data_IF_467762172895
#
_entry.id   IF_467762172895
#
_cell.length_a   1.000
_cell.length_b   1.000
_cell.length_c   1.000
_cell.angle_alpha   90.00
_cell.angle_beta   90.00
_cell.angle_gamma   90.00
#
_symmetry.space_group_name_H-M   'P 1'
#
loop_
_entity.id
_entity.type
_entity.pdbx_description
1 polymer ?
#
# COMPACT_ATOMS: atom_id res chain seq x y z
N UNK A 1 -10.81 -11.70 15.21
CA UNK A 1 -10.45 -10.52 14.48
C UNK A 1 -11.27 -9.94 13.67
N UNK A 2 -11.24 -8.60 13.55
CA UNK A 2 -12.11 -7.50 12.38
C UNK A 2 -11.41 -8.15 11.12
N UNK A 3 -12.38 -8.87 10.33
CA UNK A 3 -11.60 -9.24 8.86
C UNK A 3 -10.84 -8.45 7.83
N UNK A 4 -11.26 -6.82 8.32
CA UNK A 4 -10.10 -5.60 7.56
C UNK A 4 -8.67 -5.96 8.40
N UNK A 5 -8.72 -6.09 9.70
CA UNK A 5 -7.00 -5.95 10.72
C UNK A 5 -6.43 -7.63 9.96
N UNK A 6 -7.00 -8.49 9.83
CA UNK A 6 -6.57 -9.82 9.36
C UNK A 6 -5.96 -9.98 7.50
N UNK A 7 -6.67 -8.62 7.15
CA UNK A 7 -6.33 -8.41 5.38
C UNK A 7 -4.90 -7.83 5.54
N UNK A 8 -4.99 -6.94 6.02
CA UNK A 8 -3.63 -5.71 6.65
C UNK A 8 -2.42 -6.59 7.10
N UNK A 9 -2.99 -7.14 8.56
CA UNK A 9 -1.71 -7.96 8.76
C UNK A 9 -1.17 -9.30 7.29
N UNK A 10 -2.50 -9.72 6.58
CA UNK A 10 -1.75 -10.45 5.69
C UNK A 10 -0.84 -10.07 4.38
N UNK A 11 -0.95 -8.38 4.21
CA UNK A 11 -0.69 -7.86 3.54
C UNK A 11 1.26 -7.13 3.92
N UNK A 12 0.95 -6.38 5.23
CA UNK A 12 2.33 -6.63 6.22
C UNK A 12 3.28 -8.10 6.51
N UNK A 13 2.50 -8.71 6.81
CA UNK A 13 3.70 -10.32 6.43
C UNK A 13 3.94 -10.85 4.71
N UNK A 14 3.44 -10.46 4.08
CA UNK A 14 3.84 -10.68 2.59
C UNK A 14 4.98 -9.66 2.64
N UNK A 15 4.75 -8.46 2.82
CA UNK A 15 6.12 -7.42 2.48
C UNK A 15 7.14 -7.75 3.57
N UNK A 16 6.91 -8.21 4.37
CA UNK A 16 8.36 -8.77 5.43
C UNK A 16 8.60 -10.01 4.79
N UNK A 17 8.00 -10.84 4.73
CA UNK A 17 8.40 -11.94 4.05
C UNK A 17 9.39 -11.49 2.64
N UNK A 18 8.66 -10.40 2.01
CA UNK A 18 9.67 -10.56 0.85
C UNK A 18 10.78 -9.38 1.00
N UNK A 19 10.95 -8.85 2.07
CA UNK A 19 12.42 -8.13 2.77
C UNK A 19 12.97 -8.85 2.97
N UNK A 20 12.38 -9.92 3.62
CA UNK A 20 13.52 -11.46 4.53
C UNK A 20 13.70 -11.73 2.81
N UNK A 21 13.21 -12.22 1.90
CA UNK A 21 13.90 -12.74 0.77
C UNK A 21 14.95 -11.76 -0.04
N UNK A 22 14.22 -10.53 0.22
CA UNK A 22 15.41 -9.32 -0.32
C UNK A 22 17.22 -9.54 -0.18
N UNK A 23 17.10 -9.80 1.49
CA UNK A 23 18.40 -10.09 2.17
C UNK A 23 18.93 -11.21 1.97
N UNK A 24 18.15 -12.79 1.93
CA UNK A 24 18.74 -13.92 1.00
C UNK A 24 19.93 -13.98 -0.10
N UNK A 25 20.60 -14.64 0.00
CA UNK A 25 21.82 -14.63 -1.10
C UNK A 25 21.10 -15.71 -2.51
N UNK A 26 20.45 -14.67 -3.38
CA UNK A 26 20.22 -15.24 -4.70
C UNK A 26 21.01 -15.85 -5.73
N UNK A 27 22.06 -15.67 -5.59
CA UNK A 27 23.36 -16.05 -6.93
C UNK A 27 24.42 -16.42 -5.98
N UNK A 28 25.14 -17.33 -5.70
CA UNK A 28 26.50 -17.24 -5.75
C UNK A 28 27.60 -17.65 -7.28
N UNK A 29 28.79 -16.25 -6.98
CA UNK A 29 29.26 -16.50 -8.40
C UNK A 29 30.75 -16.85 -7.86
N UNK A 30 31.39 -17.97 -8.58
CA UNK A 30 32.51 -18.66 -8.36
C UNK A 30 33.40 -17.40 -9.44
N UNK A 31 34.15 -16.92 -9.68
CA UNK A 31 35.20 -16.33 -10.53
C UNK A 31 37.05 -16.63 -10.77
N UNK A 32 37.47 -17.03 -11.59
CA UNK A 32 38.70 -17.36 -11.36
C UNK A 32 39.50 -15.69 -12.24
N UNK A 33 40.48 -15.28 -11.23
CA UNK A 33 41.47 -14.23 -11.68
C UNK A 33 43.07 -15.04 -11.68
N UNK A 34 43.69 -14.85 -12.63
CA UNK A 34 44.86 -15.45 -12.98
C UNK A 34 45.86 -14.74 -12.02
N UNK A 35 45.71 -13.93 -11.32
CA UNK A 35 46.11 -12.94 -10.60
C UNK A 35 46.34 -13.37 -8.89
N UNK A 36 45.07 -13.53 -9.03
CA UNK A 36 44.53 -13.75 -7.46
C UNK A 36 43.80 -14.84 -7.07
N UNK A 37 43.40 -15.70 -8.07
CA UNK A 37 43.04 -17.35 -7.90
C UNK A 37 41.10 -16.94 -7.87
N UNK A 38 41.01 -18.22 -7.70
CA UNK A 38 39.27 -18.44 -7.29
C UNK A 38 38.95 -17.58 -6.33
N UNK A 39 38.26 -16.53 -6.93
CA UNK A 39 37.63 -15.81 -6.05
C UNK A 39 35.95 -15.97 -5.75
N UNK A 40 35.16 -16.40 -4.44
CA UNK A 40 33.78 -16.95 -4.41
C UNK A 40 32.86 -15.45 -4.02
N UNK A 41 31.77 -15.07 -4.48
CA UNK A 41 31.34 -13.53 -3.98
C UNK A 41 29.40 -14.49 -4.30
N UNK A 42 29.13 -13.63 -3.23
CA UNK A 42 27.81 -13.98 -3.33
C UNK A 42 27.09 -12.51 -3.36
N UNK A 43 25.97 -13.02 -3.77
CA UNK A 43 24.91 -11.65 -4.71
C UNK A 43 23.55 -11.91 -3.73
N UNK A 44 23.41 -10.61 -2.89
CA UNK A 44 22.17 -10.72 -2.41
C UNK A 44 20.68 -10.19 -2.95
N UNK A 45 19.77 -10.53 -2.76
CA UNK A 45 18.80 -10.15 -3.94
C UNK A 45 18.04 -8.41 -4.19
N UNK A 46 18.08 -8.05 -2.97
CA UNK A 46 18.24 -6.76 -3.45
C UNK A 46 19.85 -5.89 -4.38
N UNK A 47 20.72 -6.59 -4.47
CA UNK A 47 21.54 -6.44 -5.35
C UNK A 47 20.93 -6.43 -6.85
N UNK A 48 20.83 -7.86 -6.52
CA UNK A 48 20.30 -8.19 -8.18
C UNK A 48 19.39 -7.41 -8.88
N UNK A 49 18.00 -7.00 -8.23
CA UNK A 49 16.59 -6.54 -8.50
C UNK A 49 16.69 -5.58 -6.87
N UNK A 50 16.77 -4.41 -7.68
CA UNK A 50 16.59 -2.98 -6.84
C UNK A 50 15.37 -3.01 -6.82
N UNK A 51 14.55 -3.42 -7.88
CA UNK A 51 13.05 -3.44 -7.98
C UNK A 51 12.21 -4.13 -6.52
N UNK A 52 13.06 -4.97 -6.23
CA UNK A 52 12.57 -5.91 -4.90
C UNK A 52 12.13 -5.32 -3.74
N UNK A 53 13.50 -4.46 -3.61
CA UNK A 53 13.49 -3.27 -2.35
C UNK A 53 12.30 -2.67 -2.90
N UNK A 54 12.17 -1.74 -4.10
CA UNK A 54 11.27 -0.53 -3.64
C UNK A 54 9.98 -1.29 -3.67
N UNK A 55 9.40 -2.54 -4.30
CA UNK A 55 7.92 -2.87 -3.52
C UNK A 55 7.75 -3.69 -2.34
N UNK A 56 8.77 -3.97 -2.09
CA UNK A 56 8.82 -4.32 -0.42
C UNK A 56 8.55 -3.29 0.05
N UNK A 57 9.10 -1.85 0.16
CA UNK A 57 8.70 -0.29 0.74
C UNK A 57 7.22 0.17 0.35
N UNK A 58 7.07 -0.10 -1.20
CA UNK A 58 5.45 -0.11 -1.41
C UNK A 58 4.46 -0.48 -1.04
N UNK A 59 4.60 -1.97 -0.76
CA UNK A 59 3.70 -2.94 -0.11
C UNK A 59 3.53 -2.72 1.45
N UNK A 60 4.96 -2.31 2.12
CA UNK A 60 4.50 -1.94 3.28
C UNK A 60 3.81 -0.22 3.44
N UNK A 61 3.99 0.77 2.71
CA UNK A 61 3.56 1.82 2.73
C UNK A 61 1.60 1.55 2.08
N UNK A 62 1.73 0.41 1.60
CA UNK A 62 -0.01 0.13 1.30
C UNK A 62 -0.28 -0.15 2.67
N UNK A 63 0.54 -1.53 3.40
CA UNK A 63 -0.04 -1.71 4.57
C UNK A 63 -0.14 -0.41 6.12
N UNK A 64 0.42 0.65 5.79
CA UNK A 64 0.27 1.47 6.61
C UNK A 64 -0.63 1.70 6.37
N UNK A 65 -1.17 2.23 5.44
CA UNK A 65 -2.19 3.27 4.50
C UNK A 65 -3.33 2.29 4.44
N UNK A 66 -3.79 1.12 4.31
CA UNK A 66 -4.71 0.29 4.67
C UNK A 66 -4.97 0.60 6.36
N UNK A 67 -4.25 0.79 7.10
CA UNK A 67 -4.87 1.11 8.80
C UNK A 67 -5.38 2.04 9.01
N UNK A 68 -4.78 3.68 8.30
CA UNK A 68 -5.12 4.74 8.38
C UNK A 68 -6.36 5.21 7.15
N UNK A 69 -6.64 4.48 6.36
CA UNK A 69 -7.88 5.09 4.93
C UNK A 69 -9.05 4.26 5.69
N UNK A 70 -10.19 4.90 4.83
CA UNK A 70 -11.34 4.61 5.10
C UNK A 70 -11.98 3.77 3.80
N UNK A 71 -13.32 3.47 4.11
CA UNK A 71 -13.74 2.55 3.09
C UNK A 71 -13.35 2.78 1.53
N UNK A 72 -13.30 3.68 0.89
CA UNK A 72 -13.18 3.47 -0.38
C UNK A 72 -11.73 3.79 -0.58
N UNK A 73 -10.76 4.36 0.15
CA UNK A 73 -9.13 4.42 0.22
C UNK A 73 -8.64 3.03 0.59
N UNK A 74 -9.07 1.92 1.58
CA UNK A 74 -9.10 1.04 1.55
C UNK A 74 -9.52 0.08 0.38
N UNK A 75 -10.22 0.18 -0.54
CA UNK A 75 -10.33 -0.43 -1.67
C UNK A 75 -9.15 0.32 -2.69
N UNK A 76 -8.81 1.18 -3.49
CA UNK A 76 -7.61 1.27 -4.17
C UNK A 76 -6.59 1.14 -3.48
N UNK A 77 -6.41 1.05 -2.21
CA UNK A 77 -4.83 0.33 -1.48
C UNK A 77 -4.58 -0.99 -1.80
N UNK A 78 -5.98 -1.83 -1.34
CA UNK A 78 -6.05 -3.04 -1.15
C UNK A 78 -5.99 -3.54 -3.49
N UNK A 79 -6.10 -3.02 -4.28
CA UNK A 79 -5.84 -2.86 -5.62
C UNK A 79 -4.92 -2.26 -6.01
N UNK A 80 -4.12 -1.24 -5.27
CA UNK A 80 -2.30 -1.17 -5.70
C UNK A 80 -1.96 -2.40 -4.97
N UNK A 81 -2.08 -2.78 -3.56
CA UNK A 81 -1.39 -3.09 -3.17
C UNK A 81 -1.03 -4.89 -4.17
N UNK A 82 -2.37 -5.43 -4.45
CA UNK A 82 -2.51 -6.42 -5.25
C UNK A 82 -1.27 -6.47 -7.08
N UNK A 83 -1.37 -4.95 -7.39
CA UNK A 83 -0.77 -4.73 -8.64
C UNK A 83 0.87 -5.04 -8.09
N UNK A 84 0.62 -4.53 -7.54
CA UNK A 84 2.61 -4.26 -6.60
C UNK A 84 3.11 -5.97 -6.22
N UNK A 85 1.84 -6.12 -6.15
CA UNK A 85 2.46 -7.74 -5.51
C UNK A 85 2.61 -8.97 -7.08
N UNK A 86 1.72 -8.29 -7.74
CA UNK A 86 2.25 -9.28 -9.45
C UNK A 86 3.32 -8.77 -9.99
N UNK A 87 3.81 -7.76 -9.57
CA UNK A 87 4.91 -7.01 -10.68
C UNK A 87 6.54 -7.41 -9.49
N UNK A 88 5.91 -7.51 -8.12
CA UNK A 88 7.10 -8.34 -7.69
C UNK A 88 7.53 -9.68 -7.94
N UNK A 89 6.47 -10.50 -8.64
CA UNK A 89 6.19 -11.99 -8.33
C UNK A 89 7.15 -12.04 -10.10
N UNK A 90 7.14 -11.55 -10.81
CA UNK A 90 8.11 -11.20 -12.24
C UNK A 90 9.41 -11.84 -11.83
N UNK A 91 10.34 -11.24 -10.59
CA UNK A 91 11.55 -11.00 -10.72
C UNK A 91 11.92 -12.30 -9.83
N UNK A 92 11.24 -12.80 -8.95
CA UNK A 92 11.55 -14.63 -8.98
C UNK A 92 11.17 -15.51 -10.11
N UNK A 93 9.77 -15.28 -10.77
CA UNK A 93 9.74 -16.07 -11.68
C UNK A 93 10.64 -16.25 -12.94
N UNK A 94 11.22 -15.35 -13.46
CA UNK A 94 12.10 -14.88 -14.24
C UNK A 94 13.28 -15.92 -13.56
N UNK A 95 13.97 -16.13 -12.62
CA UNK A 95 15.23 -16.76 -11.78
C UNK A 95 14.49 -18.24 -11.82
N UNK A 96 13.27 -18.60 -11.69
CA UNK A 96 12.91 -19.81 -11.36
C UNK A 96 12.76 -20.66 -13.21
N UNK A 97 12.53 -20.14 -13.99
CA UNK A 97 12.21 -19.76 -15.24
C UNK A 97 13.08 -19.81 -16.19
N UNK A 98 14.54 -19.04 -16.03
CA UNK A 98 15.33 -18.86 -16.99
C UNK A 98 16.34 -18.51 -16.76
N UNK A 99 17.77 -19.00 -17.06
CA UNK A 99 19.03 -19.00 -16.54
C UNK A 99 19.55 -17.79 -15.95
N UNK A 100 19.74 -17.54 -15.15
CA UNK A 100 20.76 -15.71 -14.61
C UNK A 100 21.77 -15.94 -16.22
N UNK A 101 21.40 -14.13 -16.68
CA UNK A 101 21.83 -14.07 -17.53
C UNK A 101 23.62 -13.62 -17.16
N UNK A 102 24.28 -13.93 -17.48
CA UNK A 102 25.83 -13.91 -17.36
C UNK A 102 26.83 -12.47 -17.49
N UNK A 103 25.60 -12.28 -18.76
CA UNK A 103 26.28 -10.58 -19.24
C UNK A 103 25.35 -9.69 -17.89
N UNK A 104 24.76 -9.71 -17.26
CA UNK A 104 23.73 -8.72 -16.38
C UNK A 104 24.32 -9.16 -15.15
N UNK A 105 25.51 -10.14 -15.11
CA UNK A 105 25.85 -10.96 -13.76
C UNK A 105 27.29 -9.48 -13.94
N UNK A 106 27.90 -9.80 -14.61
CA UNK A 106 29.38 -8.99 -14.98
C UNK A 106 28.86 -7.63 -15.21
N UNK A 107 28.08 -6.85 -15.22
CA UNK A 107 27.62 -5.49 -15.55
C UNK A 107 27.46 -5.18 -13.99
N UNK A 108 27.05 -5.91 -12.59
CA UNK A 108 26.45 -5.49 -11.56
C UNK A 108 27.77 -6.00 -10.73
N UNK A 109 28.47 -6.57 -11.31
CA UNK A 109 30.12 -6.81 -9.88
C UNK A 109 31.21 -5.95 -10.60
N UNK A 110 31.42 -5.47 -12.07
CA UNK A 110 31.63 -4.35 -12.47
C UNK A 110 31.53 -3.15 -12.28
N UNK A 111 30.20 -2.85 -12.44
CA UNK A 111 29.77 -1.37 -12.25
C UNK A 111 29.51 -0.73 -10.20
N UNK A 112 29.99 -2.06 -9.63
CA UNK A 112 30.23 -2.14 -8.16
C UNK A 112 28.81 -1.62 -7.58
N UNK A 113 27.61 -1.81 -8.42
CA UNK A 113 26.78 -1.86 -7.37
C UNK A 113 26.43 -2.95 -6.51
N UNK A 114 27.05 -4.19 -6.70
CA UNK A 114 26.54 -5.08 -6.25
C UNK A 114 27.67 -5.24 -4.79
N UNK A 115 28.52 -4.47 -4.53
CA UNK A 115 29.07 -3.71 -3.14
C UNK A 115 28.22 -3.48 -1.83
N UNK A 116 27.62 -4.24 -1.19
CA UNK A 116 27.09 -3.45 -0.20
C UNK A 116 27.46 -2.26 0.70
N UNK A 117 28.41 -1.83 0.54
CA UNK A 117 29.20 -0.76 1.45
C UNK A 117 29.75 0.38 0.13
N UNK A 118 29.08 1.33 0.72
CA UNK A 118 29.24 2.58 -0.08
C UNK A 118 30.83 3.51 0.01
N UNK A 119 31.94 2.42 -0.16
CA UNK A 119 33.20 2.90 -0.28
C UNK A 119 33.75 1.31 -0.56
N UNK A 120 33.65 0.72 -0.91
CA UNK A 120 34.22 -0.76 -1.16
C UNK A 120 33.73 -0.81 -2.96
N UNK A 121 34.81 -0.76 -3.86
CA UNK A 121 34.91 -0.42 -5.42
C UNK A 121 34.73 -1.47 -5.55
N UNK A 122 34.41 -2.34 -7.16
CA UNK A 122 34.66 -3.06 -7.70
C UNK A 122 34.91 -4.37 -7.15
N UNK A 123 33.46 -5.59 -7.25
CA UNK A 123 34.16 -6.59 -6.36
C UNK A 123 34.87 -7.76 -6.97
N UNK A 124 34.88 -7.24 -8.04
CA UNK A 124 35.36 -8.22 -9.16
C UNK A 124 36.13 -7.11 -10.68
N UNK A 125 37.60 -7.73 -10.59
CA UNK A 125 38.49 -7.41 -11.23
C UNK A 125 37.80 -7.26 -12.99
N UNK A 126 38.06 -6.51 -13.96
CA UNK A 126 37.70 -6.54 -15.20
C UNK A 126 37.48 -7.72 -16.38
N UNK A 127 38.98 -7.92 -15.54
CA UNK A 127 39.83 -9.39 -16.05
C UNK A 127 39.51 -10.94 -15.46
N UNK A 128 38.58 -10.59 -14.65
CA UNK A 128 38.39 -12.15 -13.91
C UNK A 128 37.15 -12.84 -15.06
N UNK A 129 37.21 -14.17 -15.17
CA UNK A 129 36.41 -15.07 -15.85
C UNK A 129 35.39 -15.82 -14.79
N UNK A 130 34.25 -16.02 -15.40
CA UNK A 130 33.36 -16.52 -14.52
C UNK A 130 32.98 -17.67 -14.89
N UNK A 131 33.74 -18.68 -13.95
CA UNK A 131 33.78 -20.00 -14.13
C UNK A 131 31.90 -20.65 -13.55
N UNK A 132 31.85 -20.59 -12.66
CA UNK A 132 30.60 -20.48 -12.39
C UNK A 132 28.97 -19.92 -11.80
N UNK A 133 27.63 -20.66 -11.82
CA UNK A 133 26.91 -19.22 -11.53
C UNK A 133 25.78 -20.48 -10.84
N UNK A 134 25.95 -20.66 -9.25
CA UNK A 134 24.77 -20.92 -8.91
C UNK A 134 23.74 -20.11 -8.38
N UNK A 135 22.63 -20.36 -8.42
CA UNK A 135 21.20 -19.66 -8.33
C UNK A 135 21.06 -20.67 -7.14
N UNK A 136 20.58 -20.08 -5.67
CA UNK A 136 19.73 -20.66 -4.65
C UNK A 136 17.84 -20.30 -4.91
N UNK A 137 17.47 -21.77 -5.32
CA UNK A 137 16.00 -21.09 -5.76
C UNK A 137 14.92 -20.97 -4.14
N UNK A 138 15.97 -21.28 -2.97
CA UNK A 138 14.88 -21.32 -2.07
C UNK A 138 14.17 -19.73 -1.59
N UNK A 139 15.61 -18.94 -2.03
CA UNK A 139 15.15 -17.42 -2.08
C UNK A 139 13.89 -16.69 -2.77
N UNK A 140 14.23 -17.36 -4.00
CA UNK A 140 12.94 -16.80 -5.09
C UNK A 140 11.87 -17.71 -4.13
N UNK A 141 11.63 -18.78 -3.97
CA UNK A 141 10.64 -19.34 -3.15
C UNK A 141 9.99 -18.63 -2.51
N UNK A 142 10.48 -17.98 -1.73
CA UNK A 142 10.44 -17.52 0.17
C UNK A 142 9.39 -16.10 -0.78
N UNK A 143 10.41 -15.53 -2.18
CA UNK A 143 9.71 -14.35 -2.22
C UNK A 143 8.04 -14.38 -3.11
N UNK A 144 7.71 -15.55 -3.89
CA UNK A 144 6.95 -15.58 -4.07
C UNK A 144 5.71 -15.91 -3.11
N UNK A 145 6.56 -16.74 -2.07
CA UNK A 145 4.80 -16.62 -0.95
C UNK A 145 4.62 -15.71 -0.58
N UNK A 146 5.53 -14.67 -0.48
CA UNK A 146 5.49 -13.58 0.17
C UNK A 146 4.66 -12.38 -0.58
N UNK A 147 4.57 -12.80 -1.99
CA UNK A 147 4.15 -11.99 -3.01
C UNK A 147 2.42 -12.43 -2.92
N UNK A 148 2.21 -13.92 -2.78
CA UNK A 148 0.85 -14.64 -2.81
C UNK A 148 0.23 -13.98 -1.69
N UNK A 149 0.86 -13.90 -0.54
CA UNK A 149 0.59 -13.19 0.34
C UNK A 149 0.00 -12.22 0.58
N UNK A 150 0.71 -11.06 0.29
CA UNK A 150 0.55 -9.22 -0.26
C UNK A 150 -0.69 -9.35 -1.11
N UNK A 151 -0.97 -10.10 -2.25
CA UNK A 151 -2.05 -10.38 -3.32
C UNK A 151 -3.00 -10.82 -2.86
N UNK A 152 -3.07 -11.57 -1.84
CA UNK A 152 -4.42 -12.03 -1.00
C UNK A 152 -4.87 -10.82 -0.09
N UNK A 153 -4.10 -10.84 0.35
CA UNK A 153 -4.38 -9.71 1.39
C UNK A 153 -4.81 -8.62 0.79
N UNK A 154 -4.29 -8.34 -0.70
CA UNK A 154 -4.78 -7.31 -0.90
C UNK A 154 -6.31 -7.44 -1.62
N UNK A 155 -6.52 -8.13 -2.58
CA UNK A 155 -7.75 -8.97 -2.73
C UNK A 155 -8.92 -8.37 -1.66
N UNK A 156 -8.53 -9.28 -0.54
CA UNK A 156 -9.39 -9.42 0.54
C UNK A 156 -9.66 -7.65 0.89
N UNK A 157 -8.63 -7.38 0.78
CA UNK A 157 -8.66 -5.87 1.86
C UNK A 157 -9.82 -4.83 0.68
N UNK A 158 -9.44 -5.18 -0.28
CA UNK A 158 -10.49 -4.64 -2.04
C UNK A 158 -11.39 -4.95 -1.87
N UNK A 159 -11.98 -6.23 -1.79
CA UNK A 159 -13.30 -7.09 -1.89
C UNK A 159 -14.40 -6.37 -0.34
N UNK A 160 -13.36 -6.56 0.91
CA UNK A 160 -13.98 -6.67 2.04
C UNK A 160 -13.61 -5.24 2.80
N UNK A 161 -13.83 -4.08 2.26
CA UNK A 161 -13.40 -2.71 2.67
C UNK A 161 -14.09 -2.37 4.87
N UNK A 162 -14.79 -3.46 4.36
CA UNK A 162 -15.28 -3.24 6.12
C UNK A 162 -16.13 -1.75 6.31
N UNK A 163 -16.95 -1.80 7.46
CA UNK A 163 -17.68 -0.53 7.57
C UNK A 163 -16.90 0.45 8.56
N UNK A 164 -17.24 1.52 8.62
CA UNK A 164 -16.54 3.03 8.76
C UNK A 164 -16.85 3.18 10.19
N UNK A 165 -16.69 3.50 11.25
CA UNK A 165 -17.17 3.84 12.42
C UNK A 165 -18.27 5.01 12.58
N UNK A 166 -18.85 4.35 13.72
CA UNK A 166 -20.24 5.85 13.48
C UNK A 166 -19.78 7.20 13.68
N UNK A 167 -18.42 7.81 14.05
CA UNK A 167 -18.22 8.81 14.24
C UNK A 167 -18.38 10.08 13.09
N UNK A 168 -18.19 9.19 11.82
CA UNK A 168 -19.12 9.81 10.58
C UNK A 168 -20.19 10.18 10.52
N UNK A 169 -21.24 8.90 11.22
CA UNK A 169 -22.21 9.51 10.79
C UNK A 169 -23.09 10.02 11.99
N UNK A 170 -22.44 10.54 12.68
CA UNK A 170 -23.11 11.50 13.58
C UNK A 170 -22.78 13.22 13.32
N UNK A 171 -22.30 13.64 12.17
CA UNK A 171 -22.37 14.61 11.38
C UNK A 171 -23.12 14.52 10.41
N UNK A 172 -23.15 13.40 9.69
CA UNK A 172 -24.21 12.89 8.91
C UNK A 172 -25.61 12.97 9.21
N UNK A 173 -25.86 12.13 10.70
CA UNK A 173 -27.57 12.44 11.09
C UNK A 173 -27.67 14.14 11.58
N UNK A 174 -26.93 14.10 12.13
CA UNK A 174 -26.69 15.75 12.57
C UNK A 174 -27.49 16.52 11.55
N UNK A 175 -26.79 16.92 10.33
CA UNK A 175 -26.85 17.21 9.22
C UNK A 175 -28.37 17.10 8.66
N UNK A 176 -28.48 15.93 8.65
CA UNK A 176 -29.66 14.99 7.91
C UNK A 176 -31.37 15.38 9.20
N UNK A 177 -30.73 15.47 10.41
CA UNK A 177 -31.97 15.75 11.47
C UNK A 177 -31.99 17.36 11.55
N UNK A 178 -31.08 18.36 11.18
CA UNK A 178 -31.22 19.51 10.91
C UNK A 178 -32.10 19.74 9.64
N UNK A 179 -31.73 19.10 8.58
CA UNK A 179 -32.66 19.44 7.80
C UNK A 179 -34.03 19.00 7.64
N UNK A 180 -34.49 17.98 7.84
CA UNK A 180 -35.77 17.67 7.93
C UNK A 180 -36.51 18.48 9.39
N UNK A 181 -35.92 18.91 10.42
CA UNK A 181 -36.37 20.31 11.25
C UNK A 181 -36.47 21.33 10.57
N UNK A 182 -36.27 22.09 9.35
CA UNK A 182 -35.97 22.90 8.39
C UNK A 182 -37.27 22.37 7.64
N UNK A 183 -37.52 21.52 6.87
CA UNK A 183 -38.18 21.13 5.99
C UNK A 183 -39.78 21.37 7.41
N UNK A 184 -39.87 20.45 8.61
CA UNK A 184 -40.98 20.44 9.56
C UNK A 184 -41.50 21.58 10.09
N UNK A 185 -40.82 22.42 10.06
CA UNK A 185 -40.74 23.68 9.85
C UNK A 185 -41.30 24.51 9.17
N UNK A 186 -40.76 24.18 8.20
CA UNK A 186 -41.78 25.29 6.55
C UNK A 186 -43.05 24.74 6.36
N UNK A 187 -43.23 23.46 6.40
CA UNK A 187 -44.41 22.46 6.46
C UNK A 187 -45.85 23.27 7.53
N UNK A 188 -44.79 22.99 8.84
CA UNK A 188 -45.60 23.57 10.28
C UNK A 188 -45.28 24.39 11.30
N UNK A 189 -45.19 25.86 10.36
CA UNK A 189 -44.28 26.66 11.34
C UNK A 189 -45.15 27.31 12.74
N UNK A 190 -46.04 26.86 12.81
CA UNK A 190 -46.83 26.81 14.09
C UNK A 190 -47.11 25.65 15.16
N UNK A 191 -46.32 24.98 14.80
CA UNK A 191 -46.23 23.39 15.57
C UNK A 191 -45.02 23.78 16.63
N UNK A 192 -45.57 24.44 18.08
CA UNK A 192 -44.66 24.92 19.02
C UNK A 192 -43.66 23.43 19.42
N UNK A 193 -43.46 21.88 19.09
CA UNK A 193 -42.75 20.87 19.43
C UNK A 193 -41.94 21.04 18.56
N UNK A 194 -42.19 21.48 16.91
CA UNK A 194 -41.15 22.03 15.96
C UNK A 194 -39.97 22.92 16.13
N UNK A 195 -40.95 23.87 17.06
CA UNK A 195 -39.99 24.85 17.20
C UNK A 195 -39.09 24.54 18.30
N UNK A 196 -39.28 23.79 19.54
CA UNK A 196 -38.62 23.57 20.36
C UNK A 196 -37.08 22.44 19.66
N UNK A 197 -37.92 21.73 18.99
CA UNK A 197 -37.27 20.71 18.03
C UNK A 197 -35.85 21.68 17.78
N UNK A 198 -35.97 22.43 16.69
CA UNK A 198 -35.20 23.71 16.21
C UNK A 198 -34.46 24.15 17.41
N UNK A 199 -34.81 25.27 18.34
CA UNK A 199 -33.93 25.45 19.58
C UNK A 199 -32.98 24.15 19.87
N UNK A 200 -33.47 23.14 20.24
CA UNK A 200 -32.56 22.10 20.50
C UNK A 200 -31.59 22.28 19.61
N UNK A 201 -31.84 22.17 18.72
CA UNK A 201 -30.39 21.87 17.68
C UNK A 201 -29.71 23.09 17.09
N UNK A 202 -30.14 24.28 18.15
CA UNK A 202 -29.51 25.88 17.71
C UNK A 202 -29.86 26.02 15.93
N UNK A 203 -31.36 25.92 15.90
CA UNK A 203 -31.60 26.36 14.43
C UNK A 203 -32.73 28.01 14.58
N UNK A 204 -31.64 29.00 13.81
CA UNK A 204 -32.54 30.20 14.17
C UNK A 204 -33.71 30.28 13.27
N UNK A 205 -35.06 30.53 13.34
CA UNK A 205 -36.58 30.55 12.60
C UNK A 205 -36.53 32.05 12.87
N UNK A 206 -36.48 32.93 13.20
CA UNK A 206 -36.45 34.25 13.40
C UNK A 206 -36.59 34.95 12.08
N UNK A 207 -35.69 34.86 11.37
CA UNK A 207 -35.05 35.36 10.01
C UNK A 207 -36.29 34.61 9.06
N UNK A 208 -37.52 35.32 9.09
CA UNK A 208 -38.61 35.26 7.73
C UNK A 208 -38.35 36.36 7.16
N UNK A 209 -38.16 36.66 5.49
CA UNK A 209 -38.19 37.53 5.13
C UNK A 209 -39.50 38.00 5.02
N UNK A 210 -39.65 39.70 5.83
CA UNK A 210 -40.32 40.39 5.99
C UNK A 210 -41.80 40.48 5.63
N UNK A 211 -43.20 39.43 6.19
CA UNK A 211 -44.34 40.12 5.60
C UNK A 211 -44.66 41.87 5.62
N UNK A 212 -43.63 42.26 5.18
CA UNK A 212 -44.14 44.19 5.22
C UNK A 212 -45.32 44.03 4.23
N UNK A 213 -46.46 45.00 5.53
CA UNK A 213 -46.94 45.77 4.80
C UNK A 213 -48.29 45.78 3.62
N UNK A 214 -49.33 45.29 4.67
CA UNK A 214 -50.82 45.39 3.36
C UNK A 214 -51.93 45.69 4.79
N UNK A 215 -51.77 46.51 5.00
CA UNK A 215 -53.05 47.35 6.07
C UNK A 215 -52.64 48.61 6.24
N UNK A 216 -53.01 49.70 5.72
CA UNK A 216 -52.78 51.04 5.32
C UNK A 216 -53.74 51.34 4.40
N UNK A 217 -55.42 51.75 5.07
CA UNK A 217 -56.25 52.37 4.56
C UNK A 217 -56.47 53.18 2.97
N UNK A 218 -57.83 52.86 2.79
CA UNK A 218 -58.83 53.78 2.23
C UNK A 218 -60.16 53.41 2.08
N UNK A 219 -60.74 54.04 3.32
CA UNK A 219 -62.45 54.19 3.68
C UNK A 219 -62.23 55.48 2.19
#
# INVERSE_FOLDING_TARGET
MKPRVLSALMIGAGALVVWISSRMNWITIEAFDDKSGNTTQSLVGATWSTEIMALALALLAAFAAALVLKRIGRRVIGVVAALLAIGASLSPLNLLTQDPDAERARTLLTSGVASQKANSGTLLSDWAEITSITSHPLAAVVAMVGCALALVGGILLAMRPGVDTPRANQYERRQARAERIHADLEESPESGRVMWDALDEDIDFTDKPDSTNKSAGQS
#
